data_IF_925493796938
#
_entry.id   IF_925493796938
#
_cell.length_a   1.000
_cell.length_b   1.000
_cell.length_c   1.000
_cell.angle_alpha   90.00
_cell.angle_beta   90.00
_cell.angle_gamma   90.00
#
_symmetry.space_group_name_H-M   'P 1'
#
loop_
_entity.id
_entity.type
_entity.pdbx_description
1 polymer ?
#
# COMPACT_ATOMS: atom_id res chain seq x y z
N UNK A 1 -5.44 -19.22 37.32
CA UNK A 1 -6.31 -18.07 36.71
C UNK A 1 -5.56 -17.67 35.29
N UNK A 2 -6.34 -19.00 34.44
CA UNK A 2 -5.92 -18.14 32.79
C UNK A 2 -6.85 -17.32 31.76
N UNK A 3 -6.55 -16.00 32.02
CA UNK A 3 -7.14 -15.24 31.29
C UNK A 3 -7.48 -15.50 30.30
N UNK A 4 -8.50 -16.24 29.71
CA UNK A 4 -8.80 -16.83 27.97
C UNK A 4 -9.78 -15.40 27.53
N UNK A 5 -8.97 -14.21 27.41
CA UNK A 5 -9.45 -13.24 26.53
C UNK A 5 -9.99 -13.81 25.33
N UNK A 6 -11.19 -13.84 25.34
CA UNK A 6 -12.03 -14.24 24.17
C UNK A 6 -11.72 -13.40 22.68
N UNK A 7 -10.64 -13.25 21.96
CA UNK A 7 -10.28 -12.89 20.81
C UNK A 7 -11.20 -13.62 19.81
N UNK A 8 -12.25 -13.13 19.70
CA UNK A 8 -13.47 -12.68 18.52
C UNK A 8 -12.04 -12.93 17.38
N UNK A 9 -11.78 -13.86 16.97
CA UNK A 9 -10.65 -14.14 15.65
C UNK A 9 -11.54 -13.93 14.43
N UNK A 10 -11.52 -12.86 13.35
CA UNK A 10 -12.36 -12.81 12.67
C UNK A 10 -11.80 -13.92 11.61
N UNK A 11 -13.08 -14.48 10.80
CA UNK A 11 -13.19 -15.55 10.28
C UNK A 11 -12.31 -15.39 9.33
N UNK A 12 -11.22 -16.07 8.69
CA UNK A 12 -9.98 -16.01 7.56
C UNK A 12 -10.78 -15.45 6.57
N UNK A 13 -12.08 -15.60 6.26
CA UNK A 13 -12.35 -14.92 4.95
C UNK A 13 -13.02 -13.38 5.29
N UNK A 14 -13.42 -12.99 6.70
CA UNK A 14 -13.65 -11.79 6.24
C UNK A 14 -12.13 -11.02 6.77
N UNK A 15 -11.20 -11.97 7.37
CA UNK A 15 -9.78 -11.02 7.48
C UNK A 15 -9.30 -10.89 5.89
N UNK A 16 -9.47 -11.94 5.22
CA UNK A 16 -8.77 -11.65 3.28
C UNK A 16 -9.73 -10.69 3.33
N UNK A 17 -10.63 -10.20 3.24
CA UNK A 17 -11.79 -9.02 3.19
C UNK A 17 -11.48 -8.16 3.51
N UNK A 18 -11.33 -7.47 4.53
CA UNK A 18 -10.83 -6.37 5.08
C UNK A 18 -9.34 -6.40 4.45
N UNK A 19 -8.24 -7.23 4.71
CA UNK A 19 -7.29 -6.74 3.87
C UNK A 19 -7.23 -6.26 2.28
N UNK A 20 -8.13 -7.13 1.71
CA UNK A 20 -8.51 -6.66 0.37
C UNK A 20 -9.11 -5.37 0.03
N UNK A 21 -10.03 -4.62 0.63
CA UNK A 21 -10.68 -3.80 1.39
C UNK A 21 -9.54 -2.47 1.11
N UNK A 22 -8.76 -2.68 1.67
CA UNK A 22 -7.95 -1.78 2.40
C UNK A 22 -6.20 -1.55 1.69
N UNK A 23 -5.75 -2.85 1.05
CA UNK A 23 -5.09 -3.02 -0.08
C UNK A 23 -5.66 -2.09 -1.38
N UNK A 24 -6.67 -2.08 -1.73
CA UNK A 24 -7.73 -1.42 -3.10
C UNK A 24 -7.27 0.15 -2.74
N UNK A 25 -6.86 0.68 -1.06
CA UNK A 25 -6.57 1.95 -1.08
C UNK A 25 -6.21 2.37 0.22
N UNK A 26 -5.28 2.06 -0.16
CA UNK A 26 -4.31 2.03 1.47
C UNK A 26 -4.20 3.60 2.24
N UNK A 27 -4.94 4.68 1.89
CA UNK A 27 -5.19 5.56 2.45
C UNK A 27 -6.91 5.96 2.32
N UNK A 28 -7.63 4.86 2.30
CA UNK A 28 -9.02 5.29 2.92
C UNK A 28 -9.20 5.49 4.28
N UNK A 29 -9.92 6.12 4.42
CA UNK A 29 -10.41 6.44 6.12
C UNK A 29 -11.01 5.52 6.64
N UNK A 30 -11.16 4.91 8.15
CA UNK A 30 -12.04 3.66 8.64
C UNK A 30 -13.15 4.13 8.35
N UNK A 31 -13.54 5.04 8.13
CA UNK A 31 -15.42 5.04 7.35
C UNK A 31 -15.34 4.80 6.36
N UNK A 32 -14.79 4.89 5.20
CA UNK A 32 -14.66 4.30 3.75
C UNK A 32 -14.34 2.73 3.89
N UNK A 33 -13.67 1.94 4.98
CA UNK A 33 -13.57 0.51 5.19
C UNK A 33 -14.87 0.12 5.30
N UNK A 34 -15.08 0.85 6.59
CA UNK A 34 -16.69 0.23 7.43
C UNK A 34 -17.66 0.50 6.70
N UNK A 35 -17.80 1.36 5.72
CA UNK A 35 -18.50 1.33 5.33
C UNK A 35 -18.99 -0.06 3.98
N UNK A 36 -17.79 -0.36 3.62
CA UNK A 36 -17.19 -1.50 2.45
C UNK A 36 -17.31 -3.03 3.23
N UNK A 37 -17.26 -2.92 4.38
CA UNK A 37 -17.52 -3.95 5.49
C UNK A 37 -18.66 -4.16 5.68
N UNK A 38 -19.49 -3.23 5.95
CA UNK A 38 -21.16 -3.38 6.03
C UNK A 38 -21.85 -3.72 4.55
N UNK A 39 -21.36 -3.18 3.38
CA UNK A 39 -21.67 -3.82 2.09
C UNK A 39 -21.60 -5.43 2.15
N UNK A 40 -20.53 -6.28 3.11
CA UNK A 40 -20.37 -7.48 2.96
C UNK A 40 -20.55 -8.33 4.06
N UNK A 41 -21.30 -7.72 4.87
CA UNK A 41 -22.52 -7.97 5.98
C UNK A 41 -21.33 -8.26 7.27
N UNK A 42 -19.99 -7.81 7.37
CA UNK A 42 -19.34 -7.99 8.30
C UNK A 42 -19.27 -6.88 9.23
N UNK A 43 -19.63 -6.68 10.53
CA UNK A 43 -19.87 -5.80 11.51
C UNK A 43 -18.70 -6.00 11.88
N UNK A 44 -17.57 -5.12 12.77
CA UNK A 44 -16.19 -5.31 13.25
C UNK A 44 -16.18 -4.25 13.90
N UNK A 45 -15.80 -4.16 15.42
CA UNK A 45 -15.48 -2.77 16.04
C UNK A 45 -14.04 -2.21 15.19
N UNK A 46 -13.95 -0.70 15.42
CA UNK A 46 -12.59 -0.17 15.04
C UNK A 46 -11.36 -0.79 15.40
N UNK A 47 -11.46 -1.10 16.67
CA UNK A 47 -10.07 -1.53 17.49
C UNK A 47 -9.69 -3.10 16.94
N UNK A 48 -10.95 -3.65 16.05
CA UNK A 48 -10.67 -5.33 16.06
C UNK A 48 -9.73 -4.56 14.39
N UNK A 49 -10.55 -4.03 13.05
CA UNK A 49 -10.42 -3.39 12.32
C UNK A 49 -8.33 -2.81 12.59
N UNK A 50 -8.11 -1.77 13.10
CA UNK A 50 -7.24 -1.56 13.44
C UNK A 50 -6.00 -2.58 13.79
N UNK A 51 -6.47 -3.93 14.75
CA UNK A 51 -5.50 -4.74 15.41
C UNK A 51 -5.27 -5.89 13.95
N UNK A 52 -6.22 -6.06 13.43
CA UNK A 52 -5.93 -6.91 12.16
C UNK A 52 -4.78 -6.32 10.89
N UNK A 53 -5.14 -5.21 10.64
CA UNK A 53 -4.13 -4.14 9.62
C UNK A 53 -3.11 -4.35 10.20
N UNK A 54 -3.06 -4.18 11.42
CA UNK A 54 -1.26 -3.86 12.09
C UNK A 54 -0.80 -5.35 11.65
N UNK A 55 -1.40 -6.29 12.25
CA UNK A 55 -0.95 -7.82 11.89
C UNK A 55 -0.24 -8.35 10.87
N UNK A 56 -0.92 -7.66 9.35
CA UNK A 56 -0.82 -7.82 8.21
C UNK A 56 0.10 -6.87 7.45
N UNK A 57 0.12 -6.24 8.36
CA UNK A 57 1.98 -4.34 7.93
C UNK A 57 0.90 -3.68 7.25
N UNK A 58 -0.47 -3.87 7.61
CA UNK A 58 -0.82 -2.29 7.02
C UNK A 58 -1.48 -1.38 7.91
N UNK A 59 -0.53 -0.23 8.05
CA UNK A 59 -0.16 0.93 8.97
C UNK A 59 -1.08 2.14 8.52
N UNK A 60 -0.86 3.28 8.88
CA UNK A 60 -1.04 4.70 8.18
C UNK A 60 0.03 4.90 7.36
N UNK A 61 -0.13 5.40 6.10
CA UNK A 61 1.02 5.73 5.23
C UNK A 61 0.83 7.14 4.56
N UNK A 62 1.72 7.85 4.17
CA UNK A 62 1.77 9.40 3.27
C UNK A 62 2.21 8.96 2.40
N UNK A 63 1.56 10.02 1.38
CA UNK A 63 2.08 9.83 0.04
C UNK A 63 3.54 10.59 0.51
N UNK A 64 4.89 9.77 -0.29
CA UNK A 64 5.53 10.52 -0.28
C UNK A 64 5.52 11.65 -1.56
N UNK A 65 6.38 13.13 -0.82
CA UNK A 65 6.89 13.92 -1.65
C UNK A 65 7.01 13.73 -3.02
N UNK A 66 6.32 14.12 -4.22
CA UNK A 66 6.75 13.98 -5.83
C UNK A 66 6.95 14.97 -6.43
N UNK A 67 7.89 15.67 -6.80
CA UNK A 67 7.79 16.90 -8.03
C UNK A 67 6.94 16.68 -8.80
N UNK A 68 6.13 17.41 -9.30
CA UNK A 68 5.15 17.91 -10.62
C UNK A 68 6.12 17.40 -11.44
N UNK A 69 6.58 16.43 -12.54
CA UNK A 69 7.25 16.11 -13.55
C UNK A 69 6.11 16.77 -14.86
N UNK A 70 6.36 17.38 -16.02
CA UNK A 70 5.63 17.32 -16.79
C UNK A 70 5.76 15.91 -17.65
N UNK A 71 4.63 15.80 -18.50
CA UNK A 71 4.37 14.49 -18.99
C UNK A 71 5.24 14.11 -19.69
N UNK A 72 5.71 15.06 -20.58
CA UNK A 72 7.07 15.11 -21.38
C UNK A 72 8.03 15.12 -20.67
N UNK A 73 8.52 15.31 -19.73
CA UNK A 73 9.50 14.80 -18.80
C UNK A 73 9.93 13.32 -18.48
N UNK A 74 8.58 12.94 -18.00
CA UNK A 74 8.06 11.80 -17.54
C UNK A 74 8.46 10.42 -18.99
N UNK A 75 7.80 11.07 -19.82
CA UNK A 75 8.12 10.21 -21.09
C UNK A 75 9.62 10.16 -21.21
N UNK A 76 10.15 11.10 -21.45
CA UNK A 76 12.16 11.45 -21.85
C UNK A 76 12.49 10.91 -20.92
N UNK A 77 12.81 10.36 -19.54
CA UNK A 77 12.91 9.80 -18.37
C UNK A 77 12.45 8.20 -18.75
N UNK A 78 11.83 7.65 -18.58
CA UNK A 78 11.13 6.51 -18.95
C UNK A 78 11.88 5.85 -20.57
N UNK A 79 11.50 6.62 -21.04
CA UNK A 79 12.76 6.54 -22.61
C UNK A 79 13.90 5.89 -22.06
N UNK A 80 14.54 7.08 -21.77
CA UNK A 80 16.36 6.89 -21.87
C UNK A 80 16.40 5.51 -20.59
N UNK A 81 15.73 6.01 -19.20
CA UNK A 81 15.93 4.09 -18.56
C UNK A 81 15.56 2.71 -19.13
N UNK A 82 14.66 2.97 -19.80
CA UNK A 82 14.54 1.59 -20.78
C UNK A 82 15.53 1.30 -21.97
N UNK A 83 15.92 2.04 -22.53
CA UNK A 83 17.13 2.19 -23.59
C UNK A 83 18.60 2.21 -22.89
N UNK A 84 18.57 2.05 -21.65
CA UNK A 84 19.95 2.07 -20.74
C UNK A 84 19.70 1.08 -19.64
N UNK A 85 18.56 0.15 -19.77
CA UNK A 85 18.36 -0.44 -18.82
C UNK A 85 19.35 -2.06 -18.85
N UNK A 86 19.74 -2.34 -20.34
CA UNK A 86 21.11 -3.40 -19.96
C UNK A 86 22.26 -3.04 -20.27
N UNK A 87 22.59 -1.28 -19.90
CA UNK A 87 24.03 -1.03 -20.07
C UNK A 87 24.89 -1.83 -19.28
N UNK A 88 26.05 -2.13 -19.59
CA UNK A 88 27.16 -2.81 -18.87
C UNK A 88 27.81 -1.59 -18.47
N UNK A 89 29.22 -2.18 -17.36
CA UNK A 89 29.73 -1.25 -16.80
C UNK A 89 30.47 0.22 -17.66
N UNK A 90 31.08 -0.36 -18.52
CA UNK A 90 31.98 0.22 -19.45
C UNK A 90 30.86 1.36 -20.11
N UNK A 91 29.48 1.39 -20.42
CA UNK A 91 28.86 2.04 -20.92
C UNK A 91 28.16 3.00 -19.95
N UNK A 92 28.31 2.49 -18.56
CA UNK A 92 27.80 3.39 -17.33
C UNK A 92 29.32 4.75 -17.41
N UNK A 93 30.33 3.94 -17.73
CA UNK A 93 31.13 5.04 -17.37
C UNK A 93 31.65 6.11 -18.22
N UNK A 94 30.62 6.36 -19.58
CA UNK A 94 30.35 7.03 -20.17
C UNK A 94 29.42 8.10 -19.97
N UNK A 95 28.65 8.20 -18.76
CA UNK A 95 27.90 8.95 -18.65
C UNK A 95 28.39 9.89 -17.93
N UNK A 96 28.34 11.51 -17.72
CA UNK A 96 28.83 12.92 -17.25
C UNK A 96 27.35 12.67 -16.77
N UNK A 97 27.26 13.66 -14.82
CA UNK A 97 26.01 13.45 -14.67
C UNK A 97 26.77 15.49 -14.42
N UNK A 98 25.38 16.41 -14.34
CA UNK A 98 25.16 18.15 -13.87
C UNK A 98 24.14 17.78 -13.08
N UNK A 99 24.08 18.32 -12.09
CA UNK A 99 23.91 18.88 -11.44
C UNK A 99 22.90 20.36 -11.68
#
# INVERSE_FOLDING_TARGET
MQHIGSTKELIERNERRLVAITRKNLFATYDCINLQLRIHQIDISRFTVTKYLTLVGVGSNFEAYKPALPEENRKRRLRWAKEQANWAMEQWGNVIWSD
#
